data_IF_509820324288
#
_entry.id   IF_509820324288
#
_cell.length_a   1.000
_cell.length_b   1.000
_cell.length_c   1.000
_cell.angle_alpha   90.00
_cell.angle_beta   90.00
_cell.angle_gamma   90.00
#
_symmetry.space_group_name_H-M   'P 1'
#
loop_
_entity.id
_entity.type
_entity.pdbx_description
1 polymer ?
#
# COMPACT_ATOMS: atom_id res chain seq x y z
N UNK A 1 62.37 16.73 -46.75
CA UNK A 1 62.40 16.92 -47.85
C UNK A 1 62.16 18.62 -48.68
N UNK A 2 62.74 19.09 -49.60
CA UNK A 2 62.57 20.18 -50.30
C UNK A 2 61.98 21.10 -49.56
N UNK A 3 62.65 22.21 -49.86
CA UNK A 3 63.20 23.82 -50.16
C UNK A 3 62.20 24.67 -50.91
N UNK A 4 61.75 25.45 -49.87
CA UNK A 4 61.68 26.49 -50.99
C UNK A 4 62.32 27.79 -50.79
N UNK A 5 63.16 28.91 -50.09
CA UNK A 5 63.27 30.27 -50.09
C UNK A 5 62.09 30.88 -50.73
N UNK A 6 61.61 31.79 -50.01
CA UNK A 6 61.34 34.06 -51.13
C UNK A 6 61.38 34.79 -49.90
N UNK A 7 63.27 34.70 -49.58
CA UNK A 7 63.55 35.98 -49.34
C UNK A 7 62.98 37.05 -50.20
N UNK A 8 61.87 38.53 -50.12
CA UNK A 8 62.19 39.52 -50.73
C UNK A 8 63.24 40.30 -50.35
N UNK A 9 64.32 40.03 -51.16
CA UNK A 9 65.39 41.34 -50.75
C UNK A 9 65.04 42.12 -51.95
N UNK A 10 64.75 43.18 -51.70
CA UNK A 10 64.61 44.61 -52.22
C UNK A 10 65.80 45.08 -51.92
N UNK A 11 66.84 45.07 -52.93
CA UNK A 11 68.01 45.73 -52.96
C UNK A 11 67.84 46.38 -54.28
N UNK A 12 67.01 48.01 -54.16
CA UNK A 12 67.51 48.33 -55.62
C UNK A 12 68.44 49.52 -55.46
N UNK A 13 69.86 49.00 -55.36
CA UNK A 13 71.30 49.51 -55.82
C UNK A 13 71.00 50.00 -57.45
N UNK A 14 70.91 50.80 -58.23
CA UNK A 14 71.31 51.22 -59.35
C UNK A 14 71.67 52.95 -59.10
N UNK A 15 73.00 53.03 -58.80
CA UNK A 15 74.02 53.49 -59.28
C UNK A 15 74.53 53.34 -60.38
N UNK A 16 74.30 53.74 -61.51
CA UNK A 16 74.79 53.45 -62.56
C UNK A 16 73.78 54.47 -63.74
N UNK A 17 73.68 55.78 -63.93
CA UNK A 17 74.66 56.01 -64.81
C UNK A 17 74.92 57.53 -65.15
N UNK A 18 76.13 57.53 -63.82
CA UNK A 18 76.86 58.66 -63.97
C UNK A 18 78.03 58.16 -65.83
N UNK A 19 77.76 58.53 -66.78
CA UNK A 19 78.05 58.46 -68.25
C UNK A 19 77.48 59.36 -69.26
N UNK A 20 77.65 60.44 -69.47
CA UNK A 20 76.90 60.89 -70.09
C UNK A 20 77.07 62.47 -70.23
N UNK A 21 78.77 63.00 -69.96
CA UNK A 21 79.50 64.12 -70.52
C UNK A 21 78.98 64.00 -72.12
N UNK A 22 77.98 65.17 -71.89
CA UNK A 22 78.07 65.90 -73.55
C UNK A 22 78.09 67.54 -73.34
N UNK A 23 79.59 68.04 -73.42
CA UNK A 23 79.15 69.67 -73.15
C UNK A 23 78.43 70.28 -74.10
N UNK A 24 77.71 71.43 -73.88
CA UNK A 24 76.52 72.00 -74.29
C UNK A 24 77.22 72.47 -75.75
N UNK A 25 76.11 72.80 -76.99
CA UNK A 25 76.13 74.53 -77.51
C UNK A 25 74.56 74.42 -78.47
N UNK A 26 74.15 75.47 -77.25
CA UNK A 26 73.03 76.34 -78.07
C UNK A 26 73.59 76.91 -79.14
N UNK A 27 71.96 76.44 -79.82
CA UNK A 27 72.03 77.28 -81.38
C UNK A 27 70.08 77.67 -80.97
N UNK A 28 70.04 79.09 -81.15
CA UNK A 28 68.30 79.55 -80.96
C UNK A 28 67.97 79.69 -81.92
N UNK A 29 66.44 78.85 -81.84
CA UNK A 29 64.97 79.32 -82.45
C UNK A 29 64.19 77.58 -82.29
N UNK A 30 63.21 78.73 -81.29
CA UNK A 30 61.92 78.14 -81.15
C UNK A 30 61.86 76.13 -81.35
N UNK A 31 61.27 75.64 -80.12
CA UNK A 31 60.62 74.43 -79.31
C UNK A 31 61.48 73.53 -79.48
N UNK A 32 61.49 73.30 -78.26
CA UNK A 32 61.59 71.88 -77.12
C UNK A 32 63.19 71.05 -77.59
N UNK A 33 64.03 71.14 -76.35
CA UNK A 33 64.95 70.07 -76.01
C UNK A 33 64.51 68.87 -75.98
N UNK A 34 64.69 68.37 -76.93
CA UNK A 34 64.36 66.44 -76.44
C UNK A 34 65.69 65.51 -76.24
N UNK A 35 65.22 65.02 -74.91
CA UNK A 35 66.78 64.46 -74.21
C UNK A 35 66.03 62.89 -74.25
N UNK A 36 66.59 62.21 -75.02
CA UNK A 36 66.28 60.52 -75.26
C UNK A 36 66.04 59.67 -74.06
N UNK A 37 65.92 60.18 -72.79
CA UNK A 37 65.52 59.46 -71.58
C UNK A 37 63.70 59.84 -71.39
N UNK A 38 63.12 60.19 -72.07
CA UNK A 38 61.47 60.81 -71.95
C UNK A 38 61.09 59.27 -71.87
N UNK A 39 61.22 58.49 -72.61
CA UNK A 39 60.65 57.35 -72.93
C UNK A 39 60.97 56.03 -71.48
N UNK A 40 62.24 56.23 -70.83
CA UNK A 40 62.22 55.49 -70.00
C UNK A 40 61.82 56.11 -68.59
N UNK A 41 61.68 57.81 -68.45
CA UNK A 41 61.05 58.61 -67.39
C UNK A 41 59.43 58.32 -67.69
N UNK A 42 58.93 57.94 -68.67
CA UNK A 42 57.53 57.71 -69.18
C UNK A 42 57.31 56.21 -68.12
N UNK A 43 57.72 55.23 -68.90
CA UNK A 43 57.74 54.31 -68.38
C UNK A 43 57.39 53.77 -66.62
N UNK A 44 58.88 54.76 -66.18
CA UNK A 44 59.18 54.42 -64.39
C UNK A 44 57.73 54.92 -64.19
N UNK A 45 57.58 55.99 -64.89
CA UNK A 45 56.24 57.02 -64.16
C UNK A 45 54.89 55.74 -63.64
N UNK A 46 54.75 55.32 -64.71
CA UNK A 46 53.76 54.28 -65.06
C UNK A 46 53.81 53.33 -64.11
N UNK A 47 55.66 52.92 -64.00
CA UNK A 47 55.48 51.42 -63.08
C UNK A 47 55.53 52.35 -61.69
N UNK A 48 55.79 53.15 -61.07
CA UNK A 48 55.22 54.14 -60.37
C UNK A 48 53.72 53.99 -59.41
N UNK A 49 52.99 54.41 -60.50
CA UNK A 49 52.07 54.34 -60.33
C UNK A 49 51.09 53.19 -60.18
N UNK A 50 51.82 51.89 -61.14
CA UNK A 50 50.71 50.78 -60.69
C UNK A 50 51.33 50.04 -59.36
N UNK A 51 52.61 50.16 -58.64
CA UNK A 51 52.93 49.73 -57.49
C UNK A 51 52.12 50.91 -56.64
N UNK A 52 52.14 51.93 -56.54
CA UNK A 52 51.23 52.81 -55.59
C UNK A 52 50.11 52.25 -55.33
N UNK A 53 49.36 52.53 -56.48
CA UNK A 53 47.93 51.61 -56.49
C UNK A 53 47.85 49.93 -55.99
N UNK A 54 48.69 49.08 -55.95
CA UNK A 54 48.84 47.71 -55.70
C UNK A 54 49.15 47.84 -54.03
N UNK A 55 50.33 49.08 -53.16
CA UNK A 55 50.50 49.48 -52.18
C UNK A 55 49.22 49.85 -51.44
N UNK A 56 48.54 50.72 -51.80
CA UNK A 56 47.19 51.01 -51.45
C UNK A 56 46.05 49.84 -51.48
N UNK A 57 46.12 49.05 -52.95
CA UNK A 57 45.13 47.92 -52.73
C UNK A 57 45.43 47.22 -51.36
N UNK A 58 46.81 46.56 -51.21
CA UNK A 58 47.07 46.02 -50.47
C UNK A 58 47.25 46.47 -49.06
N UNK A 59 47.47 47.45 -48.91
CA UNK A 59 46.74 48.72 -47.39
C UNK A 59 45.11 48.45 -47.48
N UNK A 60 44.32 48.20 -47.77
CA UNK A 60 43.31 47.90 -47.72
C UNK A 60 42.78 46.61 -47.44
N UNK A 61 43.11 45.39 -48.35
CA UNK A 61 43.01 44.18 -47.83
C UNK A 61 43.39 44.18 -46.19
N UNK A 62 44.84 44.47 -45.91
CA UNK A 62 45.14 44.44 -44.45
C UNK A 62 44.46 44.71 -43.27
N UNK A 63 43.77 46.02 -43.99
CA UNK A 63 42.30 46.55 -42.85
C UNK A 63 41.42 45.82 -42.99
N UNK A 64 40.93 45.38 -43.98
CA UNK A 64 39.89 44.35 -43.84
C UNK A 64 39.90 42.55 -43.18
N UNK A 65 41.65 42.69 -43.39
CA UNK A 65 41.81 41.03 -42.53
C UNK A 65 41.69 41.43 -41.10
N UNK A 66 42.43 42.56 -40.62
CA UNK A 66 41.91 42.99 -39.26
C UNK A 66 41.12 43.33 -38.86
N UNK A 67 39.90 43.87 -39.75
CA UNK A 67 38.48 43.81 -39.16
C UNK A 67 37.97 42.55 -39.20
N UNK A 68 38.28 41.80 -39.80
CA UNK A 68 37.57 40.49 -39.48
C UNK A 68 38.32 39.21 -38.83
N UNK A 69 39.61 39.80 -38.42
CA UNK A 69 40.55 39.33 -37.23
C UNK A 69 39.64 39.05 -35.50
N UNK A 70 39.05 40.87 -35.60
CA UNK A 70 38.50 40.99 -34.58
C UNK A 70 37.15 40.52 -34.45
N UNK A 71 36.45 39.86 -36.00
CA UNK A 71 35.25 39.77 -35.34
C UNK A 71 35.59 38.18 -35.10
N UNK A 72 36.47 37.54 -35.50
CA UNK A 72 36.75 36.09 -35.06
C UNK A 72 36.78 35.76 -33.57
N UNK A 73 37.85 36.97 -33.48
CA UNK A 73 38.46 36.61 -31.88
C UNK A 73 36.99 37.16 -30.81
N UNK A 74 36.12 37.45 -31.16
CA UNK A 74 34.83 38.18 -30.94
C UNK A 74 33.47 36.66 -30.21
N UNK A 75 33.62 36.37 -31.77
CA UNK A 75 32.88 34.95 -32.07
C UNK A 75 33.80 34.20 -31.17
N UNK A 76 34.63 33.43 -31.17
CA UNK A 76 35.61 32.69 -30.26
C UNK A 76 35.50 32.96 -29.20
N UNK A 77 35.72 34.36 -28.31
CA UNK A 77 35.37 34.65 -27.05
C UNK A 77 33.96 34.45 -26.41
N UNK A 78 32.84 34.41 -27.39
CA UNK A 78 31.42 34.93 -26.82
C UNK A 78 31.48 32.80 -27.13
N UNK A 79 31.74 32.10 -28.24
CA UNK A 79 31.34 30.95 -28.15
C UNK A 79 32.27 29.44 -27.05
N UNK A 80 33.62 30.10 -26.34
CA UNK A 80 34.30 29.80 -24.96
C UNK A 80 33.29 30.28 -24.01
N UNK A 81 32.60 31.14 -24.28
CA UNK A 81 31.34 31.58 -23.02
C UNK A 81 30.41 30.50 -22.92
N UNK A 82 29.30 30.20 -24.17
CA UNK A 82 28.65 29.34 -24.62
C UNK A 82 29.27 27.93 -23.84
N UNK A 83 30.40 27.85 -24.45
CA UNK A 83 30.52 26.11 -24.03
C UNK A 83 30.54 25.64 -22.40
N UNK A 84 31.56 27.03 -21.82
CA UNK A 84 31.67 27.35 -20.42
C UNK A 84 30.17 27.03 -19.38
N UNK A 85 29.16 27.73 -19.92
CA UNK A 85 27.81 27.86 -20.08
C UNK A 85 26.93 26.19 -19.91
N UNK A 86 27.44 25.84 -20.98
CA UNK A 86 26.83 24.31 -21.28
C UNK A 86 27.70 23.46 -20.45
N UNK A 87 28.57 23.39 -20.43
CA UNK A 87 29.37 22.37 -18.97
C UNK A 87 28.40 22.76 -17.67
N UNK A 88 28.61 23.68 -17.10
CA UNK A 88 27.79 23.86 -16.21
C UNK A 88 26.98 23.33 -15.92
N UNK A 89 25.74 23.26 -17.30
CA UNK A 89 24.46 22.81 -17.13
C UNK A 89 25.00 21.66 -17.35
N UNK A 90 25.79 20.71 -17.89
CA UNK A 90 25.85 19.44 -17.94
C UNK A 90 25.90 18.85 -16.63
N UNK A 91 27.06 19.24 -16.08
CA UNK A 91 27.55 18.91 -14.60
C UNK A 91 25.70 19.25 -13.31
N UNK A 92 25.27 20.29 -13.63
CA UNK A 92 23.92 20.25 -12.93
C UNK A 92 22.66 19.20 -13.28
N UNK A 93 22.50 18.55 -14.38
CA UNK A 93 21.83 17.58 -15.22
C UNK A 93 22.06 16.21 -14.14
N UNK A 94 23.70 16.20 -14.55
CA UNK A 94 23.84 15.20 -13.67
C UNK A 94 24.11 14.44 -12.17
N UNK A 95 24.24 15.92 -11.57
CA UNK A 95 23.85 15.75 -10.19
C UNK A 95 22.11 15.39 -10.00
N UNK A 96 21.29 16.38 -10.70
CA UNK A 96 20.30 15.85 -10.51
C UNK A 96 19.60 14.35 -10.91
N UNK A 97 20.16 13.77 -12.04
CA UNK A 97 20.34 12.25 -12.42
C UNK A 97 20.54 11.60 -11.54
N UNK A 98 21.78 11.99 -10.78
CA UNK A 98 22.03 11.23 -9.67
C UNK A 98 21.08 11.15 -8.18
N UNK A 99 20.76 12.28 -8.12
CA UNK A 99 19.59 12.54 -6.98
C UNK A 99 18.28 11.68 -6.66
N UNK A 100 17.91 11.69 -8.45
CA UNK A 100 16.73 11.38 -9.34
C UNK A 100 16.94 9.65 -8.91
N UNK A 101 17.88 8.95 -9.34
CA UNK A 101 18.04 7.95 -8.73
C UNK A 101 18.28 7.48 -7.56
N UNK A 102 19.11 8.13 -6.54
CA UNK A 102 18.74 7.88 -5.27
C UNK A 102 17.53 7.52 -5.02
N UNK A 103 17.04 8.78 -5.08
CA UNK A 103 15.08 8.98 -4.88
C UNK A 103 14.79 7.80 -5.49
N UNK A 104 14.53 7.19 -6.44
CA UNK A 104 13.99 6.22 -7.03
C UNK A 104 14.55 4.85 -6.35
N UNK A 105 15.37 4.55 -5.99
CA UNK A 105 16.39 3.63 -5.42
C UNK A 105 15.47 3.26 -3.76
N UNK A 106 15.49 4.22 -3.32
CA UNK A 106 14.72 4.49 -2.04
C UNK A 106 13.30 4.05 -1.98
N UNK A 107 12.11 4.67 -2.91
CA UNK A 107 10.99 4.91 -2.98
C UNK A 107 11.05 3.05 -3.32
N UNK A 108 11.42 2.69 -4.33
CA UNK A 108 11.25 1.04 -4.32
C UNK A 108 11.52 0.32 -3.12
N UNK A 109 12.66 0.42 -2.43
CA UNK A 109 12.75 -0.23 -0.81
C UNK A 109 11.34 0.26 -0.18
N UNK A 110 11.52 1.39 -0.14
CA UNK A 110 10.19 1.49 0.65
C UNK A 110 9.01 0.85 0.09
N UNK A 111 8.36 0.72 -1.17
CA UNK A 111 7.35 0.25 -2.02
C UNK A 111 7.69 -1.60 -1.38
N UNK A 112 8.17 -2.40 -1.55
CA UNK A 112 9.00 -3.68 -1.14
C UNK A 112 8.33 -3.76 0.00
N UNK A 113 9.16 -2.79 0.97
CA UNK A 113 8.86 -3.22 2.46
C UNK A 113 7.29 -3.04 2.94
N UNK A 114 6.55 -1.76 2.39
CA UNK A 114 5.06 -2.03 2.42
C UNK A 114 4.39 -3.79 1.71
N UNK A 115 5.52 -3.73 0.61
CA UNK A 115 4.16 -4.73 0.22
C UNK A 115 4.18 -6.41 1.03
N UNK A 116 5.70 -6.12 1.81
CA UNK A 116 6.19 -7.50 2.36
C UNK A 116 4.79 -7.57 4.08
N UNK A 117 4.80 -6.03 4.61
CA UNK A 117 3.91 -5.91 5.98
C UNK A 117 2.72 -5.98 5.48
N UNK A 118 2.31 -5.76 3.83
CA UNK A 118 0.79 -6.22 3.21
C UNK A 118 0.70 -7.76 3.41
N UNK A 119 1.24 -8.19 2.99
CA UNK A 119 1.77 -10.00 2.94
C UNK A 119 1.36 -10.41 4.32
N UNK A 120 2.08 -9.59 5.35
CA UNK A 120 2.16 -10.17 6.86
C UNK A 120 0.95 -10.17 7.38
N UNK A 121 -0.30 -8.79 7.19
CA UNK A 121 -1.33 -8.32 7.44
C UNK A 121 -2.07 -9.50 6.95
N UNK A 122 -2.01 -10.04 5.92
CA UNK A 122 -3.03 -10.79 5.08
C UNK A 122 -3.01 -12.53 5.55
N UNK A 123 -1.99 -12.88 5.91
CA UNK A 123 -1.44 -14.29 6.64
C UNK A 123 -1.83 -13.80 8.35
N UNK A 124 -1.87 -12.89 8.59
CA UNK A 124 -2.62 -12.91 10.07
C UNK A 124 -4.03 -12.68 10.36
N UNK A 125 -4.58 -11.94 9.07
CA UNK A 125 -6.34 -11.90 8.79
C UNK A 125 -7.08 -13.47 8.52
N UNK A 126 -5.92 -14.47 7.43
CA UNK A 126 -6.75 -16.03 7.34
C UNK A 126 -6.08 -16.16 8.75
N UNK A 127 -5.17 -16.34 9.51
CA UNK A 127 -4.79 -17.46 10.35
C UNK A 127 -5.97 -17.06 11.49
N UNK A 128 -6.55 -15.68 11.79
CA UNK A 128 -7.54 -15.24 13.05
C UNK A 128 -9.13 -15.66 12.47
N UNK A 129 -9.40 -15.66 10.78
CA UNK A 129 -10.14 -15.97 10.65
C UNK A 129 -10.60 -17.65 10.48
N UNK A 130 -9.21 -18.60 10.74
CA UNK A 130 -9.23 -19.88 10.51
C UNK A 130 -9.87 -20.32 12.03
N UNK A 131 -8.85 -19.36 13.12
CA UNK A 131 -9.56 -19.83 14.45
C UNK A 131 -10.77 -19.19 14.73
N UNK A 132 -11.96 -18.12 14.33
CA UNK A 132 -12.85 -17.48 15.17
C UNK A 132 -13.79 -18.84 13.94
N UNK A 133 -13.72 -19.23 13.07
CA UNK A 133 -14.43 -20.24 12.32
C UNK A 133 -14.25 -22.09 13.30
N UNK A 134 -13.08 -21.91 14.06
CA UNK A 134 -13.29 -23.41 14.68
C UNK A 134 -13.76 -22.94 16.04
N UNK A 135 -13.79 -21.83 16.23
CA UNK A 135 -14.61 -21.07 17.65
C UNK A 135 -16.29 -21.09 17.46
N UNK A 136 -16.56 -21.01 16.57
CA UNK A 136 -18.16 -20.88 16.32
C UNK A 136 -18.57 -22.43 15.57
N UNK A 137 -17.94 -22.92 15.49
CA UNK A 137 -18.16 -24.51 15.27
C UNK A 137 -18.05 -25.34 16.60
N UNK A 138 -16.72 -25.21 17.17
CA UNK A 138 -17.33 -25.75 18.71
C UNK A 138 -18.03 -25.28 19.48
N UNK A 139 -18.54 -23.89 19.18
CA UNK A 139 -19.53 -23.28 19.93
C UNK A 139 -21.06 -24.12 19.62
N UNK A 140 -20.88 -24.15 18.00
CA UNK A 140 -22.46 -24.73 17.90
C UNK A 140 -22.63 -26.05 18.13
N UNK A 141 -21.41 -27.32 18.25
CA UNK A 141 -21.39 -27.97 18.61
C UNK A 141 -21.90 -28.21 20.34
N UNK A 142 -21.51 -27.17 20.95
CA UNK A 142 -21.21 -27.34 22.73
C UNK A 142 -23.29 -26.99 22.45
N UNK A 143 -23.73 -26.01 22.09
CA UNK A 143 -25.29 -25.89 21.80
C UNK A 143 -26.09 -26.86 21.54
N UNK A 144 -26.04 -27.70 20.45
CA UNK A 144 -26.20 -28.70 20.26
C UNK A 144 -26.02 -30.23 21.14
N UNK A 145 -25.21 -30.40 21.81
CA UNK A 145 -24.95 -31.16 22.35
C UNK A 145 -25.92 -30.61 23.87
N UNK A 146 -25.80 -28.92 24.52
CA UNK A 146 -27.10 -28.73 25.57
C UNK A 146 -28.11 -28.85 24.78
N UNK A 147 -28.57 -28.65 24.18
CA UNK A 147 -29.89 -28.82 23.41
C UNK A 147 -30.77 -30.46 23.39
N UNK A 148 -29.87 -31.44 23.00
CA UNK A 148 -29.74 -32.55 23.19
C UNK A 148 -29.78 -32.90 24.71
N UNK A 149 -29.29 -32.48 25.86
CA UNK A 149 -28.99 -32.67 26.96
C UNK A 149 -30.90 -32.13 28.00
N UNK A 150 -30.54 -31.03 27.29
CA UNK A 150 -32.15 -29.88 27.57
C UNK A 150 -33.71 -30.60 27.09
N UNK A 151 -33.85 -31.35 26.09
CA UNK A 151 -34.42 -32.50 25.69
C UNK A 151 -34.44 -33.71 26.44
N UNK A 152 -34.02 -33.95 26.36
CA UNK A 152 -33.83 -35.27 26.88
C UNK A 152 -34.05 -35.08 29.20
N UNK A 153 -33.57 -34.06 29.71
CA UNK A 153 -34.58 -33.51 30.57
C UNK A 153 -35.80 -33.37 30.85
N UNK A 154 -36.20 -32.65 29.52
CA UNK A 154 -37.44 -32.62 29.62
C UNK A 154 -38.41 -33.02 29.31
N UNK A 155 -38.60 -34.78 28.54
CA UNK A 155 -38.59 -36.08 28.36
C UNK A 155 -38.70 -36.57 29.90
N UNK A 156 -37.60 -36.73 30.81
CA UNK A 156 -37.64 -37.38 32.00
C UNK A 156 -38.57 -36.86 32.90
N UNK A 157 -38.71 -34.90 33.00
CA UNK A 157 -39.49 -34.37 33.67
C UNK A 157 -41.10 -34.69 33.37
N UNK A 158 -40.98 -35.04 32.17
CA UNK A 158 -42.68 -35.22 31.63
C UNK A 158 -43.19 -36.48 32.36
N UNK A 159 -42.03 -37.35 32.35
CA UNK A 159 -42.62 -39.42 32.79
C UNK A 159 -42.78 -39.30 34.23
N UNK A 160 -41.94 -38.28 35.41
CA UNK A 160 -42.31 -37.91 36.20
C UNK A 160 -43.06 -37.31 36.97
N UNK A 161 -43.61 -36.49 36.24
CA UNK A 161 -44.87 -36.19 36.18
C UNK A 161 -46.52 -36.89 35.94
N UNK A 162 -46.06 -37.47 35.24
CA UNK A 162 -47.41 -38.63 34.85
C UNK A 162 -47.01 -39.67 35.63
N UNK A 163 -45.78 -39.92 36.40
CA UNK A 163 -45.89 -40.92 37.19
C UNK A 163 -46.51 -40.38 38.69
N UNK A 164 -46.18 -39.29 38.90
CA UNK A 164 -46.92 -38.78 40.07
C UNK A 164 -48.28 -38.63 40.15
N UNK A 165 -48.94 -38.01 38.94
CA UNK A 165 -50.45 -37.86 38.83
C UNK A 165 -50.91 -39.14 39.12
N UNK A 166 -50.48 -40.18 38.61
CA UNK A 166 -50.84 -41.82 38.54
C UNK A 166 -50.70 -41.91 40.32
N UNK A 167 -49.35 -41.72 41.02
CA UNK A 167 -49.35 -41.74 42.38
C UNK A 167 -50.74 -41.58 42.93
N UNK A 168 -50.82 -40.01 42.63
CA UNK A 168 -52.31 -39.23 43.84
C UNK A 168 -53.56 -39.93 43.32
N UNK A 169 -53.48 -40.36 42.27
CA UNK A 169 -54.57 -41.17 42.05
C UNK A 169 -54.57 -42.35 42.61
N UNK A 170 -54.08 -43.45 42.56
CA UNK A 170 -53.76 -44.58 43.58
C UNK A 170 -54.23 -44.31 45.39
N UNK A 171 -53.30 -42.79 45.92
CA UNK A 171 -53.38 -42.27 46.97
C UNK A 171 -54.82 -41.86 47.62
N UNK A 172 -55.75 -41.61 46.68
CA UNK A 172 -57.35 -41.32 46.40
C UNK A 172 -58.03 -42.15 46.57
N UNK A 173 -57.74 -43.43 46.09
CA UNK A 173 -58.08 -44.70 45.68
C UNK A 173 -58.23 -45.47 47.03
N UNK A 174 -56.79 -45.49 47.64
CA UNK A 174 -56.56 -46.21 49.25
C UNK A 174 -57.12 -45.33 49.83
N UNK A 175 -57.34 -44.18 50.42
CA UNK A 175 -58.30 -42.94 50.90
C UNK A 175 -59.29 -43.26 50.88
N UNK A 176 -60.24 -43.60 49.96
CA UNK A 176 -61.06 -44.00 49.74
C UNK A 176 -61.49 -45.69 50.25
N UNK A 177 -60.68 -46.31 50.21
CA UNK A 177 -61.28 -48.22 50.48
C UNK A 177 -60.85 -47.95 52.31
N UNK A 178 -59.87 -46.68 52.92
CA UNK A 178 -59.38 -46.99 53.89
C UNK A 178 -60.59 -45.96 54.72
N UNK A 179 -61.26 -45.61 53.86
CA UNK A 179 -62.64 -44.31 54.82
C UNK A 179 -63.92 -45.67 54.68
N UNK A 180 -63.74 -46.47 53.60
CA UNK A 180 -64.95 -47.67 53.83
C UNK A 180 -64.94 -48.67 54.52
N UNK A 181 -63.56 -49.61 54.70
CA UNK A 181 -63.11 -50.54 55.89
C UNK A 181 -63.42 -49.59 56.58
N UNK A 182 -63.48 -48.10 57.43
CA UNK A 182 -63.68 -47.90 58.99
C UNK A 182 -65.06 -48.04 58.64
N UNK A 183 -65.84 -47.44 57.71
CA UNK A 183 -67.58 -47.70 58.10
C UNK A 183 -67.69 -48.68 58.53
N UNK A 184 -67.42 -49.76 57.84
CA UNK A 184 -67.69 -51.05 57.83
C UNK A 184 -67.37 -51.87 58.85
N UNK A 185 -66.54 -51.80 59.56
CA UNK A 185 -65.42 -51.79 61.09
C UNK A 185 -66.73 -51.20 62.26
N UNK A 186 -67.06 -49.89 61.75
CA UNK A 186 -68.06 -49.96 62.76
C UNK A 186 -69.26 -50.01 62.29
N UNK A 187 -69.78 -50.57 61.31
CA UNK A 187 -71.10 -50.98 61.52
C UNK A 187 -71.15 -52.53 62.23
N UNK A 188 -70.08 -53.81 61.40
CA UNK A 188 -69.29 -54.43 62.79
C UNK A 188 -69.39 -54.87 64.14
N UNK A 189 -68.74 -53.37 64.22
CA UNK A 189 -68.71 -53.52 65.77
C UNK A 189 -70.34 -52.94 66.62
N UNK A 190 -71.15 -51.70 66.19
CA UNK A 190 -72.70 -51.82 66.38
C UNK A 190 -73.25 -53.29 66.25
N UNK A 191 -73.38 -54.14 65.62
CA UNK A 191 -73.45 -55.98 65.28
C UNK A 191 -73.09 -56.62 66.40
N UNK A 192 -72.09 -56.58 66.90
CA UNK A 192 -71.07 -57.40 67.99
C UNK A 192 -72.28 -56.80 69.02
N UNK A 193 -72.51 -55.70 69.33
CA UNK A 193 -73.00 -54.61 70.74
C UNK A 193 -74.74 -55.21 71.07
N UNK A 194 -75.29 -55.32 69.65
CA UNK A 194 -76.45 -55.80 69.44
C UNK A 194 -76.57 -57.28 70.00
N UNK A 195 -75.67 -58.24 69.47
CA UNK A 195 -75.86 -59.84 69.51
C UNK A 195 -75.84 -59.89 71.26
N UNK A 196 -74.48 -58.88 71.73
CA UNK A 196 -74.57 -59.03 73.13
C UNK A 196 -75.62 -58.97 73.80
N UNK A 197 -76.08 -57.41 73.64
CA UNK A 197 -77.48 -57.00 74.28
C UNK A 197 -78.15 -58.50 74.47
N UNK A 198 -78.52 -58.78 73.07
CA UNK A 198 -79.69 -60.25 72.94
C UNK A 198 -79.04 -61.38 73.68
N UNK A 199 -78.16 -61.29 73.52
CA UNK A 199 -77.40 -62.33 74.37
C UNK A 199 -77.58 -62.14 75.67
N UNK A 200 -77.12 -60.99 76.64
CA UNK A 200 -77.73 -61.19 77.76
C UNK A 200 -78.85 -60.95 78.15
N UNK A 201 -79.72 -60.39 77.10
CA UNK A 201 -81.66 -60.69 78.00
C UNK A 201 -81.88 -61.93 77.71
N UNK A 202 -80.99 -62.78 76.51
CA UNK A 202 -81.80 -64.48 76.68
C UNK A 202 -80.79 -65.23 78.12
N UNK A 203 -79.30 -64.72 78.42
CA UNK A 203 -79.45 -65.32 79.96
C UNK A 203 -80.31 -65.06 81.08
N UNK A 204 -80.87 -63.88 81.07
CA UNK A 204 -81.57 -63.13 81.92
C UNK A 204 -82.94 -63.93 81.91
N UNK A 205 -83.55 -64.28 81.14
CA UNK A 205 -84.17 -64.86 80.26
C UNK A 205 -84.73 -66.39 81.05
N UNK A 206 -83.60 -67.13 80.54
CA UNK A 206 -83.26 -68.17 81.21
C UNK A 206 -83.12 -68.43 82.66
N UNK A 207 -82.21 -67.88 83.70
CA UNK A 207 -82.30 -67.08 85.06
C UNK A 207 -83.44 -66.94 85.23
N UNK A 208 -84.27 -66.29 84.92
CA UNK A 208 -85.74 -66.14 85.19
C UNK A 208 -86.56 -67.65 85.55
N UNK A 209 -86.70 -68.21 84.47
CA UNK A 209 -87.28 -69.34 84.34
C UNK A 209 -86.92 -70.52 85.18
N UNK A 210 -85.59 -70.13 85.41
CA UNK A 210 -84.89 -71.54 86.10
C UNK A 210 -85.43 -71.11 87.91
N UNK A 211 -85.29 -69.88 87.76
CA UNK A 211 -85.97 -69.42 89.32
C UNK A 211 -87.42 -69.98 89.39
N UNK A 212 -88.39 -69.63 88.65
CA UNK A 212 -89.40 -70.18 88.31
C UNK A 212 -90.03 -71.81 88.30
N UNK A 213 -89.30 -72.31 87.58
CA UNK A 213 -89.01 -73.58 88.06
C UNK A 213 -88.71 -74.31 89.55
N UNK A 214 -88.08 -73.77 89.72
CA UNK A 214 -87.23 -74.41 91.20
C UNK A 214 -88.19 -73.95 91.91
N UNK A 215 -88.79 -72.78 92.22
CA UNK A 215 -90.40 -72.32 92.95
C UNK A 215 -91.09 -73.56 92.72
N UNK A 216 -91.66 -73.39 91.45
CA UNK A 216 -92.73 -74.67 91.13
C UNK A 216 -92.50 -75.94 92.15
N UNK A 217 -90.92 -76.21 92.20
CA UNK A 217 -90.70 -77.74 92.60
C UNK A 217 -90.89 -77.74 93.85
N UNK A 218 -90.41 -76.33 94.44
CA UNK A 218 -90.36 -76.65 96.01
C UNK A 218 -91.71 -76.17 96.53
N UNK A 219 -92.87 -75.91 95.40
CA UNK A 219 -94.38 -75.55 96.28
C UNK A 219 -94.83 -76.94 95.87
N UNK A 220 -94.62 -78.05 95.19
CA UNK A 220 -95.46 -79.65 94.97
C UNK A 220 -94.73 -80.43 95.76
N UNK A 221 -93.89 -80.18 96.85
CA UNK A 221 -92.84 -81.09 97.61
C UNK A 221 -93.93 -80.84 99.00
#
# INVERSE_FOLDING_TARGET
>A
MKKHKKKYLVALVVMLLSAGTVGARAVFANGDVIWGGESNTQSISDSLDKLSLNIKQKKDSISSLNSSLETVKRDLETSNGSVQTYKNSVSGYESQLSNLKAQLASKDNEIAGKQNEIAGKQNEIQQKIAEIQQKIDEGNQKVAAKQAEFDAKQNEFNAINQQLSESNRKLGELQNSYSQKTSDLEKANSTIADYAAKLEKAKNEVNNLKQKADRVVSENQ
#
